data_IF_644466465516
#
_entry.id   IF_644466465516
#
_cell.length_a   1.000
_cell.length_b   1.000
_cell.length_c   1.000
_cell.angle_alpha   90.00
_cell.angle_beta   90.00
_cell.angle_gamma   90.00
#
_symmetry.space_group_name_H-M   'P 1'
#
loop_
_entity.id
_entity.type
_entity.pdbx_description
1 polymer ?
#
# COMPACT_ATOMS: atom_id res chain seq x y z
N UNK A 1 -15.41 -5.73 -11.99
CA UNK A 1 -16.73 -5.75 -11.47
C UNK A 1 -16.90 -6.87 -11.54
N UNK A 2 -16.11 -7.56 -10.24
CA UNK A 2 -16.76 -9.11 -10.08
C UNK A 2 -17.13 -9.11 -8.73
N UNK A 3 -18.72 -9.51 -8.81
CA UNK A 3 -19.58 -9.46 -7.63
C UNK A 3 -19.09 -11.33 -7.05
N UNK A 4 -18.29 -11.01 -6.21
CA UNK A 4 -18.38 -12.41 -5.57
C UNK A 4 -19.20 -13.08 -4.70
N UNK A 5 -19.50 -14.07 -6.08
CA UNK A 5 -21.09 -14.85 -5.38
C UNK A 5 -20.22 -15.91 -3.81
N UNK A 6 -21.50 -15.62 -2.95
CA UNK A 6 -20.84 -15.83 -1.61
C UNK A 6 -21.33 -17.68 -1.63
N UNK A 7 -21.24 -18.61 -1.92
CA UNK A 7 -21.38 -20.38 -1.42
C UNK A 7 -21.58 -19.89 -0.08
N UNK A 8 -22.86 -19.89 0.46
CA UNK A 8 -23.37 -20.05 1.50
C UNK A 8 -23.25 -21.34 1.40
N UNK A 9 -22.66 -22.55 1.87
CA UNK A 9 -22.43 -24.10 2.69
C UNK A 9 -22.58 -24.29 3.72
N UNK A 10 -21.58 -23.49 5.21
CA UNK A 10 -22.22 -24.03 6.30
C UNK A 10 -21.08 -23.22 6.86
N UNK A 11 -21.77 -21.88 7.03
CA UNK A 11 -20.87 -20.66 7.80
C UNK A 11 -19.40 -21.01 8.02
N UNK A 12 -18.96 -21.19 6.78
CA UNK A 12 -17.55 -21.27 6.96
C UNK A 12 -17.34 -20.48 5.82
N UNK A 13 -16.29 -19.24 6.10
CA UNK A 13 -15.75 -18.06 5.55
C UNK A 13 -14.53 -18.41 5.05
N UNK A 14 -14.12 -18.47 3.87
CA UNK A 14 -12.39 -18.56 3.45
C UNK A 14 -11.96 -18.48 2.11
N UNK A 15 -10.57 -18.09 2.02
CA UNK A 15 -10.44 -17.66 0.73
C UNK A 15 -10.23 -16.18 0.07
N UNK A 16 -10.58 -15.33 1.33
CA UNK A 16 -11.01 -13.91 0.42
C UNK A 16 -9.92 -13.06 1.26
N UNK A 17 -9.36 -12.12 0.31
CA UNK A 17 -8.72 -11.35 0.44
C UNK A 17 -9.19 -10.30 1.47
N UNK A 18 -10.27 -9.98 1.57
CA UNK A 18 -10.82 -8.60 2.37
C UNK A 18 -12.15 -9.42 2.70
N UNK A 19 -12.55 -9.70 4.23
CA UNK A 19 -14.03 -9.87 4.64
C UNK A 19 -14.78 -8.51 5.15
N UNK A 20 -15.73 -7.96 4.59
CA UNK A 20 -16.11 -6.98 5.27
C UNK A 20 -17.14 -7.15 5.89
N UNK A 21 -17.49 -6.71 7.42
CA UNK A 21 -18.32 -7.11 8.10
C UNK A 21 -19.36 -6.34 8.87
N UNK A 22 -18.70 -5.06 8.13
CA UNK A 22 -19.62 -3.73 8.84
C UNK A 22 -21.12 -3.45 7.91
N UNK A 23 -21.85 -4.65 7.52
CA UNK A 23 -22.66 -5.13 7.26
C UNK A 23 -23.82 -5.48 8.27
N UNK A 24 -22.73 -5.89 9.19
CA UNK A 24 -23.79 -6.54 10.42
C UNK A 24 -23.57 -4.93 11.42
N UNK A 25 -24.91 -5.48 11.91
CA UNK A 25 -25.43 -4.51 13.17
C UNK A 25 -25.04 -4.88 14.53
N UNK A 26 -25.65 -5.95 15.07
CA UNK A 26 -25.58 -7.02 16.13
C UNK A 26 -25.07 -8.24 16.25
N UNK A 27 -24.71 -8.57 17.15
CA UNK A 27 -23.93 -9.86 17.03
C UNK A 27 -24.86 -11.15 16.54
N UNK A 28 -26.25 -11.26 16.52
CA UNK A 28 -27.07 -11.81 15.73
C UNK A 28 -26.56 -12.40 14.43
N UNK A 29 -26.07 -11.08 14.01
CA UNK A 29 -26.02 -11.01 12.48
C UNK A 29 -24.61 -12.01 12.17
N UNK A 30 -24.05 -12.47 13.03
CA UNK A 30 -22.88 -12.67 12.92
C UNK A 30 -22.90 -14.31 13.13
N UNK A 31 -24.20 -14.87 13.83
CA UNK A 31 -24.21 -16.21 14.37
C UNK A 31 -24.20 -17.48 13.60
N UNK A 32 -24.42 -16.66 12.38
CA UNK A 32 -24.07 -18.30 10.93
C UNK A 32 -22.59 -18.14 10.47
N UNK A 33 -21.83 -17.31 11.07
CA UNK A 33 -20.46 -17.79 10.70
C UNK A 33 -20.00 -18.39 12.26
N UNK A 34 -19.43 -19.33 11.99
CA UNK A 34 -18.85 -20.57 12.31
C UNK A 34 -17.61 -20.18 12.50
N UNK A 35 -16.40 -20.71 11.28
CA UNK A 35 -15.29 -20.07 11.05
C UNK A 35 -14.80 -18.97 10.49
N UNK A 36 -13.83 -18.27 10.11
CA UNK A 36 -12.92 -18.00 9.20
C UNK A 36 -11.47 -18.14 8.77
N UNK A 37 -11.44 -18.19 7.84
CA UNK A 37 -9.79 -19.04 7.85
C UNK A 37 -9.31 -18.63 6.35
N UNK A 38 -8.25 -18.17 6.14
CA UNK A 38 -7.63 -17.66 4.74
C UNK A 38 -7.92 -16.51 4.22
N UNK A 39 -7.87 -15.75 5.34
CA UNK A 39 -8.49 -13.78 5.13
C UNK A 39 -7.37 -12.59 5.23
N UNK A 40 -7.00 -12.28 4.15
CA UNK A 40 -6.21 -10.87 4.40
C UNK A 40 -6.33 -10.08 5.57
N UNK A 41 -7.74 -9.59 5.43
CA UNK A 41 -8.42 -8.80 6.55
C UNK A 41 -9.58 -8.86 6.66
N UNK A 42 -9.86 -8.28 8.09
CA UNK A 42 -11.57 -8.54 8.39
C UNK A 42 -11.46 -7.36 8.70
N UNK A 43 -12.69 -6.67 8.21
CA UNK A 43 -13.18 -5.21 8.34
C UNK A 43 -14.45 -5.83 9.65
N UNK A 44 -14.74 -4.59 10.70
CA UNK A 44 -15.70 -5.39 11.53
C UNK A 44 -15.96 -4.05 12.78
N UNK A 45 -17.36 -3.62 12.54
CA UNK A 45 -17.25 -2.72 13.58
C UNK A 45 -16.85 -2.51 15.34
N UNK A 46 -16.57 -2.42 15.28
CA UNK A 46 -15.98 -1.71 17.08
C UNK A 46 -17.45 -2.83 17.85
N UNK A 47 -18.33 -2.52 17.75
CA UNK A 47 -19.66 -2.89 18.99
C UNK A 47 -19.74 -4.71 18.38
N UNK A 48 -18.74 -5.05 17.90
CA UNK A 48 -19.17 -6.74 17.29
C UNK A 48 -17.72 -7.12 17.05
N UNK A 49 -16.99 -6.42 17.57
CA UNK A 49 -15.41 -7.50 18.08
C UNK A 49 -15.77 -8.32 19.40
N UNK A 50 -16.78 -8.20 20.29
CA UNK A 50 -16.73 -9.41 21.24
C UNK A 50 -17.82 -10.47 20.46
N UNK A 51 -18.63 -10.42 19.44
CA UNK A 51 -19.15 -11.46 18.58
C UNK A 51 -18.46 -12.06 17.82
N UNK A 52 -17.30 -11.55 17.09
CA UNK A 52 -15.94 -12.15 16.34
C UNK A 52 -15.38 -12.65 16.99
N UNK A 53 -14.88 -12.63 18.04
CA UNK A 53 -13.82 -13.35 18.85
C UNK A 53 -14.54 -15.34 19.81
N UNK A 54 -16.28 -14.96 19.42
CA UNK A 54 -16.31 -16.54 19.61
C UNK A 54 -16.88 -17.10 18.11
N UNK A 55 -15.94 -16.65 17.03
CA UNK A 55 -16.22 -17.56 15.96
C UNK A 55 -14.48 -17.99 15.73
N UNK A 56 -14.42 -18.77 15.36
CA UNK A 56 -12.87 -19.65 15.30
C UNK A 56 -12.20 -19.20 14.11
N UNK A 57 -11.22 -18.21 13.93
CA UNK A 57 -11.03 -17.34 13.39
C UNK A 57 -9.21 -18.27 13.00
N UNK A 58 -8.93 -17.95 12.13
CA UNK A 58 -7.33 -19.04 12.10
C UNK A 58 -6.93 -18.66 10.52
N UNK A 59 -5.21 -18.19 10.68
CA UNK A 59 -4.93 -17.63 9.44
C UNK A 59 -5.21 -16.12 8.61
N UNK A 60 -5.79 -15.70 9.97
CA UNK A 60 -6.43 -13.91 9.39
C UNK A 60 -5.12 -13.28 9.67
N UNK A 61 -4.49 -12.39 8.33
CA UNK A 61 -3.69 -11.15 8.45
C UNK A 61 -3.93 -10.18 9.48
N UNK A 62 -4.75 -9.73 9.53
CA UNK A 62 -5.25 -8.60 10.17
C UNK A 62 -7.23 -8.38 10.83
N UNK A 63 -6.75 -8.07 11.52
CA UNK A 63 -8.70 -7.35 11.76
C UNK A 63 -8.47 -5.73 12.18
N UNK A 64 -9.35 -5.55 11.52
CA UNK A 64 -9.29 -3.91 11.50
C UNK A 64 -10.92 -3.58 11.87
N UNK A 65 -10.69 -3.01 13.21
CA UNK A 65 -11.86 -2.12 13.78
C UNK A 65 -11.82 -1.03 13.84
N UNK A 66 -13.71 -1.25 13.45
CA UNK A 66 -13.95 0.29 12.71
C UNK A 66 -15.29 0.89 14.01
N UNK A 67 -15.31 2.43 13.83
CA UNK A 67 -16.13 2.71 14.80
C UNK A 67 -17.61 2.70 14.19
N UNK A 68 -18.09 2.42 15.00
CA UNK A 68 -19.93 2.06 14.34
C UNK A 68 -20.68 3.29 14.63
N UNK A 69 -21.52 3.31 13.34
CA UNK A 69 -22.04 4.51 12.61
C UNK A 69 -21.07 5.81 12.40
N UNK A 70 -19.93 5.71 12.22
CA UNK A 70 -19.39 6.49 11.65
C UNK A 70 -19.40 6.80 10.00
N UNK A 71 -19.10 7.95 9.35
CA UNK A 71 -19.13 7.86 7.72
C UNK A 71 -17.34 7.64 7.27
N UNK A 72 -17.56 5.89 7.40
CA UNK A 72 -16.44 5.35 6.97
C UNK A 72 -16.03 5.22 5.73
N UNK A 73 -15.56 5.72 4.60
CA UNK A 73 -14.90 5.87 3.16
C UNK A 73 -13.43 4.47 3.57
N UNK A 74 -13.86 3.19 2.41
CA UNK A 74 -13.02 2.08 2.95
C UNK A 74 -12.50 2.38 1.27
N UNK A 75 -11.01 2.44 1.09
CA UNK A 75 -10.72 1.48 -0.39
C UNK A 75 -9.41 0.23 -0.12
N UNK A 76 -9.87 -0.37 -1.12
CA UNK A 76 -9.17 -1.43 -1.22
C UNK A 76 -8.43 -1.35 -2.83
N UNK A 77 -6.95 -2.03 -2.42
CA UNK A 77 -5.96 -2.28 -3.57
C UNK A 77 -5.44 -0.85 -3.95
N UNK A 78 -4.77 -0.41 -5.07
CA UNK A 78 -3.77 0.46 -5.16
C UNK A 78 -4.72 1.74 -5.57
N UNK A 79 -4.75 2.99 -4.81
CA UNK A 79 -5.56 3.88 -3.78
C UNK A 79 -4.68 5.01 -4.45
N UNK A 80 -4.91 5.97 -5.59
CA UNK A 80 -4.09 7.35 -5.73
C UNK A 80 -5.15 8.57 -5.29
N UNK A 81 -4.94 9.39 -4.32
CA UNK A 81 -5.61 10.49 -3.90
C UNK A 81 -4.16 11.69 -3.98
N UNK A 82 -4.90 12.75 -4.28
CA UNK A 82 -4.06 14.07 -4.39
C UNK A 82 -4.51 14.64 -3.18
N UNK A 83 -3.38 15.51 -2.67
CA UNK A 83 -3.36 16.25 -1.26
C UNK A 83 -4.84 17.12 -1.00
N UNK A 84 -5.51 17.90 -2.41
CA UNK A 84 -6.93 17.70 -2.50
C UNK A 84 -7.65 17.26 -2.50
N UNK A 85 -7.62 16.13 -2.75
CA UNK A 85 -8.71 14.92 -2.41
C UNK A 85 -9.07 14.79 -1.01
N UNK A 86 -7.53 14.54 -0.44
CA UNK A 86 -7.56 14.48 1.47
C UNK A 86 -7.77 15.69 2.00
N UNK A 87 -7.86 16.78 1.42
CA UNK A 87 -7.94 17.80 2.31
C UNK A 87 -9.58 18.30 2.44
N UNK A 88 -10.20 17.72 1.47
CA UNK A 88 -11.99 17.75 0.94
C UNK A 88 -12.92 16.82 1.42
N UNK A 89 -11.89 15.66 2.41
CA UNK A 89 -12.48 14.75 2.99
C UNK A 89 -13.29 15.49 3.98
N UNK A 90 -15.00 14.57 4.58
CA UNK A 90 -15.81 14.73 5.13
C UNK A 90 -15.29 14.94 6.66
N UNK A 91 -15.41 15.50 7.23
CA UNK A 91 -14.96 16.24 8.24
C UNK A 91 -15.90 14.84 9.41
N UNK A 92 -14.85 14.30 10.36
CA UNK A 92 -15.43 13.12 11.07
C UNK A 92 -15.49 12.00 10.24
N UNK A 93 -15.39 11.89 9.20
CA UNK A 93 -15.22 10.81 8.14
C UNK A 93 -13.98 10.14 9.12
N UNK A 94 -13.56 8.97 8.51
CA UNK A 94 -12.30 7.93 8.79
C UNK A 94 -11.89 7.47 7.60
N UNK A 95 -10.96 7.36 6.69
CA UNK A 95 -10.41 6.97 5.89
C UNK A 95 -9.41 5.75 6.04
N UNK A 96 -10.46 4.58 5.66
CA UNK A 96 -9.35 3.60 5.83
C UNK A 96 -9.10 3.13 4.14
N UNK A 97 -7.74 2.60 4.13
CA UNK A 97 -7.09 2.18 3.21
C UNK A 97 -5.94 0.51 3.10
N UNK A 98 -6.81 -0.29 2.66
CA UNK A 98 -6.44 -1.72 2.55
C UNK A 98 -5.78 -2.19 1.19
N UNK A 99 -4.06 -1.73 1.36
CA UNK A 99 -3.23 -2.55 -0.06
C UNK A 99 -2.34 -0.65 -0.11
N UNK A 100 -2.03 -0.55 -1.36
CA UNK A 100 -1.49 0.59 -1.32
C UNK A 100 -1.99 2.13 -1.41
N UNK A 101 -1.58 2.99 -0.86
CA UNK A 101 -2.10 3.99 -0.64
C UNK A 101 -1.04 5.70 -0.92
N UNK A 102 -1.12 5.90 -2.44
CA UNK A 102 -0.02 6.74 -2.71
C UNK A 102 -0.98 8.09 -2.47
N UNK A 103 -0.32 9.10 -2.19
CA UNK A 103 -0.56 10.61 -1.81
C UNK A 103 0.19 11.58 -3.29
N UNK A 104 -0.48 12.06 -4.00
CA UNK A 104 0.09 12.75 -5.33
C UNK A 104 0.92 14.22 -5.10
N UNK A 105 0.24 14.94 -4.27
CA UNK A 105 0.50 15.87 -3.35
C UNK A 105 0.61 16.65 -1.91
N UNK A 106 1.70 17.22 -1.67
CA UNK A 106 1.48 17.86 -0.36
C UNK A 106 -0.18 18.22 0.08
N UNK A 107 -0.67 17.91 1.06
CA UNK A 107 -1.87 17.87 1.54
C UNK A 107 -2.02 19.25 2.27
N UNK A 108 -2.66 20.54 2.10
CA UNK A 108 -2.82 21.93 3.02
C UNK A 108 -3.33 21.31 4.22
N UNK A 109 -4.27 20.06 4.34
CA UNK A 109 -4.56 19.45 5.86
C UNK A 109 -5.54 18.48 5.16
N UNK A 110 -6.08 17.40 6.25
CA UNK A 110 -6.94 16.20 5.91
C UNK A 110 -7.78 16.63 6.50
N UNK A 111 -8.87 16.39 5.69
CA UNK A 111 -10.18 16.86 6.03
C UNK A 111 -11.15 15.64 6.66
N UNK A 112 -10.75 14.25 6.79
CA UNK A 112 -10.68 12.72 7.41
C UNK A 112 -10.42 13.59 9.34
N UNK A 113 -11.55 12.56 9.98
CA UNK A 113 -11.17 12.73 11.53
C UNK A 113 -9.66 11.87 11.84
N UNK A 114 -9.71 10.95 10.92
CA UNK A 114 -8.48 10.02 11.34
C UNK A 114 -8.37 9.08 9.44
N UNK A 115 -7.00 8.75 9.18
CA UNK A 115 -6.96 8.12 8.21
C UNK A 115 -5.89 6.78 9.10
N UNK A 116 -6.81 5.25 8.22
CA UNK A 116 -5.99 3.93 8.84
C UNK A 116 -5.92 3.61 7.40
N UNK A 117 -4.24 2.85 7.47
CA UNK A 117 -3.60 2.23 6.14
C UNK A 117 -3.13 0.93 7.33
N UNK A 118 -3.91 0.23 6.39
CA UNK A 118 -3.26 -1.68 6.21
C UNK A 118 -2.55 -1.84 4.62
N UNK A 119 -1.21 -1.72 5.18
CA UNK A 119 -0.49 -2.17 3.82
C UNK A 119 0.44 -1.03 3.50
N UNK A 120 1.04 -0.14 2.24
CA UNK A 120 1.83 0.75 2.17
C UNK A 120 1.29 2.14 1.91
N UNK A 121 1.91 2.47 2.67
CA UNK A 121 1.63 4.48 1.96
C UNK A 121 2.81 5.33 1.59
N UNK A 122 2.57 5.88 0.39
CA UNK A 122 3.46 6.65 -0.67
C UNK A 122 2.90 8.13 -0.02
N UNK A 123 4.00 8.83 0.36
CA UNK A 123 3.62 10.10 0.98
C UNK A 123 4.33 10.99 0.22
N UNK A 124 3.86 12.33 0.02
CA UNK A 124 5.49 13.11 -0.10
C UNK A 124 6.10 13.83 0.80
N UNK A 125 7.28 13.63 0.67
CA UNK A 125 8.43 14.74 1.47
C UNK A 125 7.67 16.36 2.03
N UNK A 126 7.68 16.23 3.29
CA UNK A 126 7.29 17.47 4.22
C UNK A 126 5.89 17.57 4.51
N UNK A 127 5.25 16.29 3.98
CA UNK A 127 3.53 16.33 4.55
C UNK A 127 3.59 15.56 5.74
N UNK A 128 4.53 14.94 6.66
CA UNK A 128 5.08 14.29 7.72
C UNK A 128 3.96 15.35 8.55
N UNK A 129 3.63 16.61 9.04
CA UNK A 129 3.29 17.20 9.71
C UNK A 129 1.96 17.67 9.49
N UNK A 130 1.15 16.94 8.52
CA UNK A 130 0.09 17.09 8.14
C UNK A 130 -0.93 15.70 7.91
N UNK A 131 -0.04 14.68 7.57
CA UNK A 131 -0.57 13.14 7.72
C UNK A 131 -0.54 12.74 9.66
N UNK A 132 0.63 12.70 9.66
CA UNK A 132 1.26 11.97 10.81
C UNK A 132 0.15 12.20 12.30
N UNK A 133 -0.32 13.37 12.73
CA UNK A 133 -1.12 13.59 13.58
C UNK A 133 -2.87 12.76 12.85
N UNK A 134 -3.33 12.44 12.02
CA UNK A 134 -4.21 11.87 11.73
C UNK A 134 -4.14 10.80 10.56
N UNK A 135 -3.13 9.66 10.66
CA UNK A 135 -2.55 8.64 10.19
C UNK A 135 -2.75 7.70 11.78
N UNK A 136 -3.80 7.57 12.30
CA UNK A 136 -4.00 6.89 13.31
C UNK A 136 -4.19 4.92 13.58
N UNK A 137 -3.85 4.74 12.50
CA UNK A 137 -3.28 3.54 12.51
C UNK A 137 -2.62 3.73 11.23
N UNK A 138 -1.30 2.72 11.11
CA UNK A 138 -0.62 2.11 10.17
C UNK A 138 -0.04 0.67 10.44
N UNK A 139 -0.88 -0.09 9.61
CA UNK A 139 -0.12 -1.43 9.24
C UNK A 139 0.95 -1.97 8.10
N UNK A 140 2.12 -1.84 8.30
CA UNK A 140 2.67 -1.99 7.14
C UNK A 140 3.50 -0.82 6.94
N UNK A 141 3.80 -0.43 5.74
CA UNK A 141 5.09 0.28 6.17
C UNK A 141 4.70 1.88 5.26
N UNK A 142 5.36 2.86 5.61
CA UNK A 142 5.45 4.42 5.30
C UNK A 142 6.54 4.61 4.32
N UNK A 143 6.29 5.10 3.25
CA UNK A 143 7.89 6.08 2.50
C UNK A 143 7.24 7.87 2.38
N UNK A 144 8.39 8.71 2.77
CA UNK A 144 8.17 9.79 2.22
C UNK A 144 9.27 10.12 0.94
N UNK A 145 8.28 10.80 -0.32
CA UNK A 145 8.90 10.51 -1.59
C UNK A 145 8.94 12.06 -1.69
N UNK A 146 9.88 12.25 -2.79
CA UNK A 146 9.26 13.54 -4.03
C UNK A 146 8.49 13.07 -4.69
N UNK A 147 7.67 14.31 -4.89
CA UNK A 147 6.20 13.91 -5.82
C UNK A 147 5.81 13.68 -6.91
N UNK A 148 7.17 13.58 -8.10
CA UNK A 148 8.06 13.19 -9.00
C UNK A 148 8.17 11.92 -8.88
N UNK A 149 8.36 10.75 -8.05
CA UNK A 149 9.04 9.93 -7.73
C UNK A 149 8.07 9.06 -8.72
N UNK A 150 9.26 8.05 -9.56
CA UNK A 150 8.95 7.17 -10.55
C UNK A 150 8.30 6.18 -9.93
N UNK A 151 6.99 5.62 -10.19
CA UNK A 151 6.80 4.31 -9.57
C UNK A 151 6.80 3.25 -11.18
N UNK A 152 7.45 2.07 -10.80
CA UNK A 152 7.98 1.14 -11.49
C UNK A 152 6.87 -0.50 -11.15
N UNK A 153 6.03 -0.62 -11.94
CA UNK A 153 5.40 -1.62 -11.03
C UNK A 153 5.07 -3.04 -12.09
N UNK A 154 5.48 -4.22 -11.55
CA UNK A 154 5.65 -5.24 -12.32
C UNK A 154 7.24 -5.28 -12.78
N UNK A 155 7.06 -6.36 -14.00
CA UNK A 155 8.26 -6.62 -14.71
C UNK A 155 8.95 -5.20 -15.59
N UNK A 156 9.51 -4.30 -15.69
CA UNK A 156 9.86 -3.26 -16.26
C UNK A 156 11.99 -3.57 -16.88
N UNK A 157 12.33 -3.15 -18.07
CA UNK A 157 13.41 -3.11 -18.83
C UNK A 157 13.76 -1.63 -18.94
N UNK A 158 15.33 -1.28 -18.33
CA UNK A 158 15.72 0.17 -18.50
C UNK A 158 17.14 -0.16 -19.26
N UNK A 159 17.00 0.73 -20.56
CA UNK A 159 17.93 0.96 -21.25
C UNK A 159 18.83 2.08 -21.31
N UNK A 160 19.74 2.30 -21.58
CA UNK A 160 20.71 3.87 -21.45
C UNK A 160 19.45 4.82 -22.71
N UNK A 161 19.25 4.77 -23.41
CA UNK A 161 17.77 5.86 -24.30
C UNK A 161 17.18 6.13 -23.23
N UNK A 162 16.39 5.13 -22.56
CA UNK A 162 14.56 5.31 -21.36
C UNK A 162 15.87 6.54 -20.93
N UNK A 163 16.91 6.20 -19.83
CA UNK A 163 17.69 6.86 -19.12
C UNK A 163 18.07 8.38 -19.38
N UNK A 164 18.31 8.61 -21.01
CA UNK A 164 18.70 10.05 -21.61
C UNK A 164 17.47 10.67 -21.66
N UNK A 165 16.44 10.12 -21.70
CA UNK A 165 15.05 10.93 -21.57
C UNK A 165 14.39 11.22 -19.99
N UNK A 166 15.15 10.62 -18.89
CA UNK A 166 14.64 11.10 -17.89
C UNK A 166 14.88 12.61 -17.00
N UNK A 167 14.51 12.57 -16.28
CA UNK A 167 14.96 13.95 -15.41
C UNK A 167 16.13 13.51 -14.68
N UNK A 168 17.09 14.06 -14.53
CA UNK A 168 18.25 14.40 -13.79
C UNK A 168 17.99 14.21 -12.39
N UNK A 169 18.12 13.03 -11.55
CA UNK A 169 18.26 12.95 -10.10
C UNK A 169 16.45 12.49 -10.05
N UNK A 170 15.88 11.34 -10.41
CA UNK A 170 14.72 10.95 -10.90
C UNK A 170 15.04 9.71 -9.65
N UNK A 171 13.62 10.05 -8.59
CA UNK A 171 13.63 8.95 -7.51
C UNK A 171 12.51 7.79 -8.30
N UNK A 172 13.15 6.52 -7.91
CA UNK A 172 12.54 4.94 -8.06
C UNK A 172 12.03 4.76 -6.99
N UNK A 173 10.89 3.93 -7.00
CA UNK A 173 9.92 2.97 -6.49
C UNK A 173 9.99 1.63 -6.97
N UNK A 174 10.43 0.82 -6.88
CA UNK A 174 10.25 -0.58 -7.94
C UNK A 174 9.54 -1.58 -6.72
N UNK A 175 8.86 -1.64 -7.93
CA UNK A 175 7.50 -2.80 -7.24
C UNK A 175 7.67 -4.03 -7.57
N UNK A 176 8.11 -5.30 -7.91
CA UNK A 176 8.22 -6.15 -9.13
C UNK A 176 9.70 -6.06 -9.54
N UNK A 177 10.26 -6.58 -10.84
CA UNK A 177 11.35 -6.77 -11.50
C UNK A 177 12.24 -5.53 -12.02
N UNK A 178 12.76 -4.88 -11.75
CA UNK A 178 13.55 -3.89 -12.85
C UNK A 178 14.72 -4.22 -13.35
N UNK A 179 14.92 -4.42 -14.73
CA UNK A 179 16.06 -4.83 -15.67
C UNK A 179 16.71 -3.50 -15.55
N UNK A 180 18.07 -3.96 -15.53
CA UNK A 180 18.93 -2.89 -16.36
C UNK A 180 19.49 -3.64 -17.68
N UNK A 181 19.46 -3.03 -18.41
CA UNK A 181 20.48 -4.02 -19.65
C UNK A 181 21.97 -3.84 -20.09
N UNK A 182 22.41 -4.07 -20.56
CA UNK A 182 23.75 -4.10 -20.78
C UNK A 182 24.54 -2.73 -21.81
N UNK A 183 23.09 -2.29 -22.14
CA UNK A 183 24.04 -0.71 -22.54
C UNK A 183 23.99 0.72 -21.47
N UNK A 184 23.15 0.43 -20.46
CA UNK A 184 22.94 1.14 -18.81
C UNK A 184 24.82 0.94 -18.39
N UNK A 185 25.17 2.68 -18.63
CA UNK A 185 26.78 2.67 -17.77
C UNK A 185 26.56 3.89 -16.59
N UNK A 186 27.63 3.04 -15.33
CA UNK A 186 27.32 3.71 -13.88
C UNK A 186 27.23 5.77 -14.18
N UNK A 187 27.61 6.84 -14.57
CA UNK A 187 28.05 7.89 -15.16
C UNK A 187 26.37 7.99 -15.12
N UNK A 188 25.73 7.34 -16.27
CA UNK A 188 24.36 7.65 -16.53
C UNK A 188 23.03 7.31 -15.37
N UNK A 189 23.42 6.41 -14.59
CA UNK A 189 22.46 6.00 -13.07
C UNK A 189 22.57 6.73 -12.04
N UNK A 190 24.06 7.55 -11.76
CA UNK A 190 24.83 8.35 -11.13
C UNK A 190 23.06 10.07 -11.20
N UNK A 191 23.79 9.83 -12.82
CA UNK A 191 23.09 11.22 -13.14
C UNK A 191 21.43 11.25 -12.93
N UNK A 192 21.17 9.99 -13.67
CA UNK A 192 19.24 9.86 -13.63
C UNK A 192 18.74 9.76 -12.38
N UNK A 193 19.81 9.11 -11.60
CA UNK A 193 18.41 8.15 -10.30
C UNK A 193 19.40 8.69 -9.36
N UNK A 194 19.07 9.46 -8.36
CA UNK A 194 19.06 9.89 -7.57
C UNK A 194 18.95 8.81 -6.22
N UNK A 195 18.06 8.35 -5.86
CA UNK A 195 17.31 7.26 -5.02
C UNK A 195 16.68 6.42 -5.90
N UNK A 196 16.88 5.03 -4.72
CA UNK A 196 15.92 3.91 -5.68
C UNK A 196 15.08 3.56 -3.33
N UNK A 197 13.73 3.28 -4.13
CA UNK A 197 13.20 2.34 -2.74
C UNK A 197 12.61 1.24 -3.93
N UNK A 198 13.45 0.05 -2.95
CA UNK A 198 13.08 -1.32 -3.44
C UNK A 198 12.41 -2.48 -2.91
N UNK A 199 11.15 -2.86 -3.35
CA UNK A 199 10.15 -3.64 -2.84
C UNK A 199 9.58 -5.16 -3.80
N UNK A 200 11.13 -5.25 -4.33
CA UNK A 200 11.17 -6.62 -5.45
C UNK A 200 12.49 -6.97 -5.79
N UNK A 201 12.87 -7.02 -7.10
CA UNK A 201 14.20 -7.31 -7.59
C UNK A 201 14.76 -6.27 -8.71
N UNK A 202 16.14 -6.07 -8.74
CA UNK A 202 16.69 -5.62 -9.36
C UNK A 202 17.86 -6.40 -10.32
N UNK A 203 17.61 -6.20 -11.75
CA UNK A 203 18.65 -7.10 -12.05
C UNK A 203 19.50 -6.03 -12.84
N UNK A 204 21.17 -6.01 -13.32
CA UNK A 204 21.65 -5.26 -13.23
C UNK A 204 22.92 -5.77 -13.78
N UNK A 205 23.83 -5.66 -15.40
CA UNK A 205 25.22 -5.85 -15.04
C UNK A 205 25.83 -5.51 -14.42
N UNK A 206 26.84 -6.57 -14.32
CA UNK A 206 27.43 -6.63 -12.91
C UNK A 206 28.34 -4.82 -12.68
N UNK A 207 28.45 -4.33 -13.54
CA UNK A 207 29.42 -3.17 -13.61
C UNK A 207 28.45 -2.03 -12.82
N UNK A 208 27.19 -2.32 -12.81
CA UNK A 208 26.38 -1.13 -12.49
C UNK A 208 25.69 -1.31 -11.10
N UNK A 209 25.39 -2.71 -10.28
CA UNK A 209 25.21 -3.30 -9.51
C UNK A 209 25.70 -2.75 -8.14
N UNK A 210 27.13 -2.02 -7.57
CA UNK A 210 27.34 -1.16 -6.82
C UNK A 210 26.85 0.28 -6.41
N UNK A 211 26.50 0.77 -7.62
CA UNK A 211 26.20 1.82 -7.88
C UNK A 211 24.45 1.57 -7.18
N UNK A 212 23.96 0.70 -8.28
CA UNK A 212 22.50 0.07 -7.45
C UNK A 212 22.24 0.30 -6.12
N UNK A 213 23.25 -0.70 -5.35
CA UNK A 213 23.47 -0.92 -4.01
C UNK A 213 24.02 0.61 -3.30
N UNK A 214 24.36 1.52 -3.72
CA UNK A 214 24.74 2.58 -2.97
C UNK A 214 22.94 3.98 -3.01
N UNK A 215 22.87 3.62 -4.00
CA UNK A 215 21.58 4.66 -4.05
C UNK A 215 20.10 3.94 -3.94
N UNK A 216 19.75 2.65 -3.39
CA UNK A 216 19.02 2.00 -2.72
C UNK A 216 19.03 2.87 -1.40
N UNK A 217 17.78 3.32 -0.76
CA UNK A 217 18.03 3.91 0.26
C UNK A 217 17.15 2.77 0.89
N UNK A 218 16.30 2.52 0.51
CA UNK A 218 14.83 1.53 1.27
C UNK A 218 15.17 0.82 0.48
N UNK A 219 15.71 -0.76 1.17
CA UNK A 219 15.77 -1.98 0.22
C UNK A 219 15.08 -3.09 0.89
N UNK A 220 14.04 -3.72 0.58
CA UNK A 220 13.50 -4.58 0.85
C UNK A 220 12.74 -5.63 -0.34
N UNK A 221 13.84 -6.20 -0.82
CA UNK A 221 14.01 -6.82 -1.98
C UNK A 221 15.49 -6.80 -2.31
N UNK A 222 16.08 -7.87 -3.43
CA UNK A 222 16.96 -7.77 -3.74
C UNK A 222 17.82 -7.35 -5.40
N UNK A 223 19.34 -7.22 -5.16
CA UNK A 223 19.58 -6.65 -6.38
C UNK A 223 20.58 -7.85 -7.01
N UNK A 224 20.74 -8.08 -8.04
CA UNK A 224 21.20 -9.30 -8.50
C UNK A 224 22.05 -8.68 -10.08
N UNK A 225 23.26 -9.40 -10.10
CA UNK A 225 24.30 -9.21 -11.12
C UNK A 225 24.18 -10.03 -12.15
N UNK A 226 23.64 -9.78 -13.12
CA UNK A 226 23.51 -10.28 -14.48
C UNK A 226 24.97 -10.33 -15.36
N UNK A 227 25.23 -11.87 -15.52
CA UNK A 227 26.29 -12.24 -16.16
C UNK A 227 26.74 -12.32 -17.30
#
# INVERSE_FOLDING_TARGET
>A
MDETSFEHGDGHISDVGMLDLRFAKTPEDLKHIRSISDVGVVLVPDNLAAALSKIKVSDVGTVVRLPSGDNVACHMGQIRMSGEALAGGPEGGVLVVVGQFQITSVPSKIGYREIRVIGQLFAPRGSEAVIGPKLTEMNGQIFYLPTDARMIMGEETISQEFLEYLEDGTTFVVMGELRFDDTVDVPMIRQKIAEIVLMGEIRAPRAVVPILQVITKEKYGEIHAEG
#
